data_IF_298578890469
#
_entry.id   IF_298578890469
#
_cell.length_a   1.000
_cell.length_b   1.000
_cell.length_c   1.000
_cell.angle_alpha   90.00
_cell.angle_beta   90.00
_cell.angle_gamma   90.00
#
_symmetry.space_group_name_H-M   'P 1'
#
loop_
_entity.id
_entity.type
_entity.pdbx_description
1 polymer ?
#
# COMPACT_ATOMS: atom_id res chain seq x y z
N UNK A 1 10.74 -14.85 2.53
CA UNK A 1 9.49 -14.69 2.10
C UNK A 1 9.55 -16.26 2.71
N UNK A 2 9.84 -16.82 4.16
CA UNK A 2 9.59 -17.95 4.96
C UNK A 2 8.55 -18.49 5.37
N UNK A 3 7.65 -17.11 5.19
CA UNK A 3 6.36 -17.60 6.03
C UNK A 3 5.54 -18.15 4.81
N UNK A 4 5.43 -17.34 3.77
CA UNK A 4 4.70 -18.41 2.46
C UNK A 4 5.11 -19.44 2.38
N UNK A 5 6.22 -20.18 3.04
CA UNK A 5 6.18 -21.65 2.11
C UNK A 5 5.95 -22.24 3.29
N UNK A 6 5.81 -21.93 4.67
CA UNK A 6 4.81 -22.79 5.61
C UNK A 6 3.61 -23.06 5.61
N UNK A 7 2.96 -21.62 4.88
CA UNK A 7 1.60 -21.85 4.35
C UNK A 7 1.05 -22.24 3.42
N UNK A 8 1.95 -23.03 2.50
CA UNK A 8 1.76 -23.18 1.06
C UNK A 8 0.19 -24.29 1.08
N UNK A 9 0.74 -25.39 1.95
CA UNK A 9 -0.59 -26.27 1.95
C UNK A 9 -1.82 -25.74 2.48
N UNK A 10 -2.16 -24.91 2.66
CA UNK A 10 -3.90 -23.80 3.06
C UNK A 10 -3.99 -23.68 1.90
N UNK A 11 -5.55 -24.46 1.20
CA UNK A 11 -6.48 -23.96 0.36
C UNK A 11 -7.03 -23.14 0.56
N UNK A 12 -6.40 -21.57 0.69
CA UNK A 12 -7.30 -20.37 0.75
C UNK A 12 -6.83 -19.35 0.34
N UNK A 13 -6.70 -19.38 -1.02
CA UNK A 13 -6.14 -18.66 -1.85
C UNK A 13 -6.39 -16.80 -1.75
N UNK A 14 -8.04 -16.66 -1.52
CA UNK A 14 -8.83 -15.44 -0.91
C UNK A 14 -8.25 -14.68 -0.10
N UNK A 15 -8.00 -15.64 1.55
CA UNK A 15 -7.58 -15.18 2.56
C UNK A 15 -6.01 -14.12 2.07
N UNK A 16 -5.03 -14.99 1.44
CA UNK A 16 -3.51 -14.39 1.07
C UNK A 16 -4.15 -12.85 0.23
N UNK A 17 -4.91 -13.10 -0.65
CA UNK A 17 -5.60 -12.07 -1.12
C UNK A 17 -5.93 -10.56 -0.39
N UNK A 18 -6.47 -10.19 0.55
CA UNK A 18 -7.31 -9.86 1.73
C UNK A 18 -5.83 -9.38 2.86
N UNK A 19 -4.70 -10.34 3.30
CA UNK A 19 -3.44 -10.03 3.65
C UNK A 19 -2.99 -9.29 2.53
N UNK A 20 -2.65 -9.71 1.71
CA UNK A 20 -2.09 -8.77 0.79
C UNK A 20 -2.34 -7.37 0.28
N UNK A 21 -3.79 -6.88 0.38
CA UNK A 21 -4.38 -5.51 0.77
C UNK A 21 -4.43 -5.03 2.07
N UNK A 22 -4.04 -5.72 3.10
CA UNK A 22 -4.12 -5.44 4.17
C UNK A 22 -2.22 -4.73 4.74
N UNK A 23 -1.85 -5.72 4.14
CA UNK A 23 -0.04 -5.07 3.90
C UNK A 23 -0.15 -3.84 3.30
N UNK A 24 -0.39 -3.48 1.90
CA UNK A 24 -0.63 -2.53 1.52
C UNK A 24 -0.87 -1.51 2.36
N UNK A 25 -2.06 -1.74 2.84
CA UNK A 25 -2.65 -0.03 3.53
C UNK A 25 -1.53 0.00 4.37
N UNK A 26 -1.26 -0.97 5.65
CA UNK A 26 -0.13 -0.81 6.32
C UNK A 26 0.87 0.23 5.95
N UNK A 27 1.62 -0.46 4.78
CA UNK A 27 2.73 0.34 4.04
C UNK A 27 1.95 1.61 3.67
N UNK A 28 1.10 2.19 2.92
CA UNK A 28 0.48 3.46 3.55
C UNK A 28 0.29 4.38 4.29
N UNK A 29 0.31 3.79 5.29
CA UNK A 29 -0.03 3.83 6.59
C UNK A 29 1.45 4.63 7.34
N UNK A 30 1.97 4.03 7.04
CA UNK A 30 3.77 4.17 7.25
C UNK A 30 4.36 5.06 6.57
N UNK A 31 4.02 4.96 5.22
CA UNK A 31 4.67 6.33 4.04
C UNK A 31 4.60 7.29 4.37
N UNK A 32 2.89 7.50 4.78
CA UNK A 32 2.07 8.98 5.69
C UNK A 32 2.58 9.57 6.69
N UNK A 33 3.34 8.09 7.68
CA UNK A 33 3.64 8.63 9.06
C UNK A 33 4.88 9.46 8.60
N UNK A 34 5.49 9.03 7.87
CA UNK A 34 7.06 9.27 7.56
C UNK A 34 7.15 10.62 6.85
N UNK A 35 6.07 10.95 6.37
CA UNK A 35 5.77 12.43 5.48
C UNK A 35 5.26 12.82 6.87
N UNK A 36 5.89 13.62 7.71
CA UNK A 36 5.42 13.82 9.29
C UNK A 36 5.10 15.21 9.09
N UNK A 37 5.64 16.35 8.19
CA UNK A 37 4.78 17.73 7.88
C UNK A 37 3.94 17.65 7.07
N UNK A 38 2.94 18.59 6.74
CA UNK A 38 1.84 18.91 5.65
C UNK A 38 2.29 19.03 4.40
N UNK A 39 3.29 20.06 4.67
CA UNK A 39 4.42 20.57 3.18
C UNK A 39 5.03 19.44 2.55
N UNK A 40 5.77 18.64 3.44
CA UNK A 40 6.09 16.80 2.62
C UNK A 40 4.83 16.29 2.15
N UNK A 41 4.47 15.93 2.77
CA UNK A 41 2.71 15.73 2.20
C UNK A 41 2.40 16.13 0.78
N UNK A 42 2.30 17.27 0.80
CA UNK A 42 1.40 18.00 -0.51
C UNK A 42 2.65 17.65 -1.78
N UNK A 43 3.77 18.17 -0.97
CA UNK A 43 5.55 18.26 -2.18
C UNK A 43 5.12 16.01 -2.83
N UNK A 44 5.09 15.28 -1.79
CA UNK A 44 5.29 14.08 -2.50
C UNK A 44 3.89 13.68 -2.97
N UNK A 45 2.87 14.05 -2.29
CA UNK A 45 1.48 13.82 -3.39
C UNK A 45 1.60 14.41 -4.84
N UNK A 46 2.00 15.77 -4.82
CA UNK A 46 2.15 16.45 -6.37
C UNK A 46 3.10 15.39 -7.00
N UNK A 47 4.02 15.19 -6.74
CA UNK A 47 5.30 14.42 -7.52
C UNK A 47 5.00 12.61 -8.09
N UNK A 48 3.92 12.31 -7.38
CA UNK A 48 3.06 11.50 -7.24
C UNK A 48 1.69 11.77 -8.32
N UNK A 49 1.97 12.85 -8.88
CA UNK A 49 1.10 12.83 -10.15
C UNK A 49 -0.98 13.24 -9.41
N UNK A 50 -0.70 13.91 -8.01
CA UNK A 50 -1.57 14.57 -7.95
C UNK A 50 -1.78 15.82 -8.27
N UNK A 51 -2.97 16.48 -8.63
CA UNK A 51 -3.44 17.75 -8.89
C UNK A 51 -2.91 18.30 -7.59
N UNK A 52 -2.54 19.91 -7.47
CA UNK A 52 -1.84 20.57 -6.46
C UNK A 52 -3.17 21.05 -5.74
N UNK A 53 -4.35 21.34 -6.30
CA UNK A 53 -5.37 21.42 -5.42
C UNK A 53 -6.09 20.33 -4.25
N UNK A 54 -6.10 19.30 -4.93
CA UNK A 54 -6.31 17.97 -4.20
C UNK A 54 -5.14 17.22 -3.37
N UNK A 55 -4.00 17.93 -3.60
CA UNK A 55 -2.98 17.94 -2.75
C UNK A 55 -2.63 17.99 -1.62
N UNK A 56 -3.17 19.90 -1.87
CA UNK A 56 -3.28 20.22 -0.35
C UNK A 56 -4.19 19.77 0.36
N UNK A 57 -5.40 19.67 0.18
CA UNK A 57 -6.90 19.65 0.62
C UNK A 57 -6.42 18.03 1.62
N UNK A 58 -5.78 17.12 0.97
CA UNK A 58 -5.66 16.08 1.29
C UNK A 58 -4.33 16.16 2.46
N UNK A 59 -3.13 16.73 1.82
CA UNK A 59 -1.73 16.94 2.73
C UNK A 59 -2.28 17.89 3.84
N UNK A 60 -3.39 18.47 4.26
CA UNK A 60 -3.88 19.08 5.54
C UNK A 60 -4.89 18.59 5.81
N UNK A 61 -4.99 17.02 5.66
CA UNK A 61 -6.09 16.22 6.42
C UNK A 61 -5.84 16.43 7.96
N UNK A 62 -7.02 16.36 8.59
CA UNK A 62 -6.45 16.31 10.42
C UNK A 62 -7.22 14.58 10.68
N UNK A 63 -7.30 13.75 9.44
CA UNK A 63 -7.75 12.79 9.78
C UNK A 63 -6.73 11.79 9.77
N UNK A 64 -6.80 10.69 11.00
CA UNK A 64 -5.95 10.06 11.84
C UNK A 64 -5.40 8.62 10.74
N UNK A 65 -4.42 8.63 10.62
CA UNK A 65 -3.28 7.77 9.85
C UNK A 65 -3.64 6.55 8.91
N UNK A 66 -4.17 5.78 10.09
CA UNK A 66 -4.80 4.32 9.57
C UNK A 66 -6.90 4.66 8.07
N UNK A 67 -7.25 5.90 9.02
CA UNK A 67 -8.01 6.40 7.68
C UNK A 67 -7.89 6.96 6.66
N UNK A 68 -6.98 8.10 7.07
CA UNK A 68 -5.69 8.21 5.51
C UNK A 68 -5.35 7.24 4.56
N UNK A 69 -4.78 5.61 4.83
CA UNK A 69 -4.44 5.16 4.39
C UNK A 69 -5.37 4.31 3.34
N UNK A 70 -6.91 4.68 3.39
CA UNK A 70 -7.74 3.92 3.28
C UNK A 70 -8.67 4.94 2.10
N UNK A 71 -7.86 6.25 2.21
CA UNK A 71 -8.54 7.32 1.10
C UNK A 71 -8.82 6.93 -0.50
N UNK A 72 -9.31 7.32 -0.72
CA UNK A 72 -9.23 7.07 -2.41
C UNK A 72 -8.13 8.01 -3.27
N UNK A 73 -7.29 8.84 -2.43
CA UNK A 73 -6.40 9.55 -3.13
C UNK A 73 -4.75 8.50 -2.88
N UNK A 74 -4.55 8.07 -1.47
CA UNK A 74 -3.75 7.65 -1.47
C UNK A 74 -3.94 5.72 -1.85
N UNK A 75 -4.88 5.34 -1.98
CA UNK A 75 -5.37 4.42 -2.86
C UNK A 75 -5.18 4.60 -4.46
N UNK A 76 -5.10 5.52 -5.05
CA UNK A 76 -4.74 5.90 -6.18
C UNK A 76 -3.30 6.20 -6.33
N UNK A 77 -2.31 7.14 -5.70
CA UNK A 77 -1.39 7.20 -5.75
C UNK A 77 0.11 6.15 -5.10
N UNK A 78 -0.67 5.63 -4.05
CA UNK A 78 0.17 4.56 -3.69
C UNK A 78 -0.74 2.63 -4.06
N UNK A 79 -0.58 2.65 -5.52
CA UNK A 79 -1.43 1.19 -5.78
C UNK A 79 -0.43 0.32 -5.90
N UNK A 80 -1.23 -0.56 -6.55
CA UNK A 80 -0.37 -2.33 -6.46
C UNK A 80 1.09 -1.37 -7.34
N UNK A 81 1.04 -0.98 -8.46
CA UNK A 81 2.01 -0.65 -9.10
C UNK A 81 3.49 0.04 -8.55
N UNK A 82 3.12 0.58 -7.60
CA UNK A 82 3.78 1.55 -6.85
C UNK A 82 4.42 0.72 -5.86
N UNK A 83 4.03 -0.09 -5.32
CA UNK A 83 4.79 -1.06 -4.65
C UNK A 83 5.62 -1.76 -5.01
N UNK A 84 4.83 -2.55 -6.32
CA UNK A 84 5.70 -3.43 -7.39
C UNK A 84 7.15 -2.68 -7.87
N UNK A 85 6.94 -1.20 -8.09
CA UNK A 85 8.15 -1.00 -8.91
C UNK A 85 9.28 -0.86 -7.30
N UNK A 86 8.52 -0.59 -5.88
CA UNK A 86 9.54 -0.48 -4.80
C UNK A 86 10.39 -2.09 -4.17
N UNK A 87 10.36 -2.83 -5.08
CA UNK A 87 10.17 -4.55 -5.04
C UNK A 87 9.26 -5.88 -4.53
N UNK A 88 7.84 -5.09 -3.75
CA UNK A 88 7.55 -5.41 -3.06
C UNK A 88 6.61 -6.56 -3.88
N UNK A 89 6.75 -7.70 -3.73
CA UNK A 89 6.79 -9.37 -4.37
C UNK A 89 5.34 -9.45 -3.44
N UNK A 90 4.20 -9.68 -4.39
CA UNK A 90 2.46 -10.18 -4.29
C UNK A 90 2.62 -11.57 -3.18
N UNK A 91 2.12 -11.49 -2.24
CA UNK A 91 1.95 -12.60 -1.38
C UNK A 91 1.21 -14.08 -1.89
N UNK A 92 0.16 -13.09 -3.28
CA UNK A 92 -0.13 -14.35 -4.45
C UNK A 92 0.18 -14.98 -5.48
N UNK A 93 0.90 -14.03 -5.55
CA UNK A 93 1.94 -14.28 -7.16
C UNK A 93 3.05 -15.55 -6.39
N UNK A 94 3.39 -15.25 -5.10
CA UNK A 94 4.63 -16.04 -4.89
C UNK A 94 3.75 -17.68 -4.72
N UNK A 95 2.43 -17.57 -3.29
CA UNK A 95 1.38 -18.73 -3.36
C UNK A 95 1.53 -19.85 -4.59
N UNK A 96 1.10 -18.85 -5.86
CA UNK A 96 0.95 -19.67 -7.14
C UNK A 96 2.27 -20.30 -7.67
N UNK A 97 3.55 -19.35 -7.11
CA UNK A 97 4.60 -19.62 -7.74
C UNK A 97 5.37 -21.13 -6.91
N UNK A 98 4.90 -21.35 -5.94
CA UNK A 98 5.05 -22.64 -5.06
C UNK A 98 4.19 -23.49 -5.03
N UNK A 99 2.68 -23.45 -5.97
CA UNK A 99 2.36 -24.46 -6.22
C UNK A 99 2.43 -25.06 -7.02
N UNK A 100 3.25 -24.62 -8.54
CA UNK A 100 3.40 -24.86 -9.45
C UNK A 100 4.66 -25.88 -9.36
N UNK A 101 5.61 -25.61 -8.96
CA UNK A 101 7.01 -26.64 -8.54
C UNK A 101 6.42 -27.52 -7.32
#
# INVERSE_FOLDING_TARGET
MGWMRYFTLVDTPSVFLTLDQWIRRRLRMCLWKEWKLPRTKVKRLIALGVPRGKAYEWGNSRKGYWRIAKSPVLHRTLDKRFFESYQLKSLKERYNALRRT
#
